data_IF_662625847168
#
_entry.id   IF_662625847168
#
_cell.length_a   1.000
_cell.length_b   1.000
_cell.length_c   1.000
_cell.angle_alpha   90.00
_cell.angle_beta   90.00
_cell.angle_gamma   90.00
#
_symmetry.space_group_name_H-M   'P 1'
#
loop_
_entity.id
_entity.type
_entity.pdbx_description
1 polymer ?
#
# COMPACT_ATOMS: atom_id res chain seq x y z
N UNK A 1 3.40 5.83 -16.08
CA UNK A 1 2.54 6.28 -15.38
C UNK A 1 2.81 6.89 -14.07
N UNK A 2 3.80 5.98 -12.96
CA UNK A 2 4.29 6.41 -11.52
C UNK A 2 4.98 7.46 -11.52
N UNK A 3 5.41 8.39 -12.80
CA UNK A 3 6.48 9.89 -12.75
C UNK A 3 5.17 10.96 -12.85
N UNK A 4 3.81 10.72 -12.74
CA UNK A 4 3.02 12.04 -12.45
C UNK A 4 2.23 12.26 -10.90
N UNK A 5 2.59 10.92 -10.21
CA UNK A 5 2.22 10.82 -8.66
C UNK A 5 2.63 11.99 -7.91
N UNK A 6 3.58 13.05 -8.09
CA UNK A 6 3.94 14.17 -6.96
C UNK A 6 5.73 13.31 -6.30
N UNK A 7 5.81 14.29 -5.77
CA UNK A 7 6.57 13.85 -4.55
C UNK A 7 6.25 13.03 -3.34
N UNK A 8 4.96 13.42 -3.08
CA UNK A 8 4.08 12.17 -2.14
C UNK A 8 3.69 10.73 -2.88
N UNK A 9 3.35 10.90 -4.24
CA UNK A 9 3.56 9.42 -4.91
C UNK A 9 4.86 8.48 -4.96
N UNK A 10 5.73 9.23 -4.89
CA UNK A 10 7.22 9.12 -5.13
C UNK A 10 8.01 8.20 -3.79
N UNK A 11 7.07 9.44 -2.93
CA UNK A 11 7.72 8.25 -1.21
C UNK A 11 6.91 6.75 -1.09
N UNK A 12 5.69 6.98 -1.25
CA UNK A 12 4.73 5.94 -1.15
C UNK A 12 4.36 4.98 -1.78
N UNK A 13 4.37 5.17 -3.46
CA UNK A 13 4.10 3.98 -4.57
C UNK A 13 4.75 3.54 -5.30
N UNK A 14 6.37 4.18 -5.31
CA UNK A 14 7.04 3.85 -6.19
C UNK A 14 8.44 2.67 -5.72
N UNK A 15 8.11 2.70 -4.44
CA UNK A 15 9.17 1.45 -3.63
C UNK A 15 8.71 0.03 -4.04
N UNK A 16 7.07 -0.03 -3.70
CA UNK A 16 6.60 -1.22 -4.11
C UNK A 16 5.32 -1.39 -4.99
N UNK A 17 5.45 -0.73 -6.49
CA UNK A 17 4.64 -0.95 -7.25
C UNK A 17 4.78 -2.03 -8.06
N UNK A 18 4.19 -2.47 -8.32
CA UNK A 18 4.41 -3.61 -9.31
C UNK A 18 3.41 -3.48 -10.79
N UNK A 19 4.44 -4.24 -11.77
CA UNK A 19 3.35 -4.21 -12.77
C UNK A 19 1.65 -4.67 -13.16
N UNK A 20 0.86 -3.79 -14.14
CA UNK A 20 -0.72 -4.13 -14.33
C UNK A 20 -0.78 -6.02 -14.30
N UNK A 21 0.02 -6.47 -14.92
CA UNK A 21 0.15 -8.13 -15.32
C UNK A 21 0.16 -8.27 -13.94
N UNK A 22 0.75 -8.26 -12.77
CA UNK A 22 0.93 -8.66 -11.81
C UNK A 22 -0.23 -8.39 -10.49
N UNK A 23 -1.39 -7.39 -11.06
CA UNK A 23 -2.06 -6.95 -10.17
C UNK A 23 -3.28 -7.99 -10.91
N UNK A 24 -3.25 -8.29 -11.85
CA UNK A 24 -4.01 -9.27 -12.80
C UNK A 24 -4.05 -11.07 -12.19
N UNK A 25 -2.83 -11.02 -12.20
CA UNK A 25 -2.15 -12.78 -11.73
C UNK A 25 -3.27 -12.79 -9.99
N UNK A 26 -2.45 -11.80 -9.64
CA UNK A 26 -3.21 -11.90 -8.03
C UNK A 26 -4.19 -11.81 -8.04
N UNK A 27 -5.52 -11.29 -8.71
CA UNK A 27 -6.95 -11.09 -8.87
C UNK A 27 -7.07 -12.26 -9.63
N UNK A 28 -6.61 -13.43 -10.50
CA UNK A 28 -6.89 -14.66 -11.10
C UNK A 28 -7.04 -15.82 -10.13
N UNK A 29 -5.20 -15.70 -9.32
CA UNK A 29 -5.03 -16.34 -8.02
C UNK A 29 -6.32 -16.09 -7.41
N UNK A 30 -6.36 -14.82 -6.71
CA UNK A 30 -8.20 -14.68 -5.65
C UNK A 30 -9.15 -15.77 -6.28
N UNK A 31 -9.41 -15.45 -7.15
CA UNK A 31 -10.77 -16.44 -7.55
C UNK A 31 -10.34 -17.83 -7.86
N UNK A 32 -9.53 -18.43 -8.33
CA UNK A 32 -9.21 -19.95 -8.10
C UNK A 32 -9.14 -20.01 -6.55
N UNK A 33 -8.63 -19.48 -5.73
CA UNK A 33 -8.84 -19.77 -4.31
C UNK A 33 -10.00 -19.50 -3.59
N UNK A 34 -11.00 -18.69 -4.45
CA UNK A 34 -12.57 -18.57 -3.74
C UNK A 34 -12.11 -17.47 -2.71
N UNK A 35 -11.32 -16.58 -2.89
CA UNK A 35 -10.72 -15.64 -2.11
C UNK A 35 -11.24 -13.99 -2.63
N UNK A 36 -12.48 -13.34 -1.11
CA UNK A 36 -13.46 -12.73 -1.36
C UNK A 36 -12.37 -11.06 -1.27
N UNK A 37 -11.13 -11.18 -0.68
CA UNK A 37 -10.75 -9.51 -0.68
C UNK A 37 -9.40 -9.78 -1.51
N UNK A 38 -8.95 -9.81 -2.41
CA UNK A 38 -7.44 -9.59 -2.97
C UNK A 38 -6.97 -8.97 -2.60
N UNK A 39 -5.94 -8.83 -2.30
CA UNK A 39 -4.38 -8.01 -2.08
C UNK A 39 -3.34 -8.17 -2.50
N UNK A 40 -3.08 -7.66 -4.08
CA UNK A 40 -1.55 -7.79 -4.67
C UNK A 40 -0.79 -7.58 -3.54
N UNK A 41 -0.48 -6.55 -3.06
CA UNK A 41 0.34 -6.17 -1.98
C UNK A 41 0.18 -6.68 -0.53
N UNK A 42 0.60 -7.99 -0.18
CA UNK A 42 0.69 -8.61 1.07
C UNK A 42 0.56 -7.74 2.22
N UNK A 43 1.44 -7.06 2.47
CA UNK A 43 1.68 -5.76 3.26
C UNK A 43 0.52 -5.01 3.65
N UNK A 44 -0.22 -5.67 2.75
CA UNK A 44 -1.61 -4.54 3.02
C UNK A 44 -2.94 -4.79 3.98
N UNK A 45 -2.31 -6.27 4.16
CA UNK A 45 -3.02 -7.10 4.83
C UNK A 45 -3.14 -6.77 6.66
N UNK A 46 -1.46 -6.53 6.72
CA UNK A 46 -1.17 -6.50 7.94
C UNK A 46 -1.44 -4.45 8.43
N UNK A 47 -1.33 -3.47 7.21
CA UNK A 47 -1.86 -2.02 7.59
C UNK A 47 -3.26 -2.15 7.45
N UNK A 48 -4.01 -2.97 7.05
CA UNK A 48 -5.38 -3.15 7.39
C UNK A 48 -6.10 -3.48 8.77
N UNK A 49 -5.10 -4.32 9.68
CA UNK A 49 -5.07 -5.49 10.58
C UNK A 49 -4.72 -3.87 11.68
N UNK A 50 -3.70 -3.55 11.21
CA UNK A 50 -2.83 -2.76 12.43
C UNK A 50 -4.20 -1.76 12.76
N UNK A 51 -4.68 -1.18 11.55
CA UNK A 51 -5.42 0.39 11.34
C UNK A 51 -6.33 0.07 12.17
N UNK A 52 -7.24 -1.08 12.41
CA UNK A 52 -8.28 -1.75 13.09
C UNK A 52 -8.22 -2.42 14.59
N UNK A 53 -6.77 -2.83 14.73
CA UNK A 53 -6.87 -3.29 16.28
C UNK A 53 -5.77 -2.15 16.80
N UNK A 54 -4.96 -1.44 16.33
CA UNK A 54 -3.91 -0.84 16.74
C UNK A 54 -4.21 0.92 16.08
N UNK A 55 -5.12 1.29 16.62
CA UNK A 55 -4.98 3.01 15.84
C UNK A 55 -4.25 4.26 15.74
N UNK A 56 -3.90 3.71 17.18
CA UNK A 56 -2.42 5.11 17.64
C UNK A 56 -1.63 4.73 17.20
N UNK A 57 -0.96 3.57 16.93
CA UNK A 57 0.36 3.21 16.33
C UNK A 57 0.28 3.12 15.69
N UNK A 58 -0.92 3.12 14.41
CA UNK A 58 -1.48 3.37 12.84
C UNK A 58 -0.83 4.65 12.60
N UNK A 59 -1.58 5.97 13.85
CA UNK A 59 -1.42 7.31 13.52
C UNK A 59 -0.37 7.59 13.97
N UNK A 60 0.48 7.34 14.58
CA UNK A 60 1.70 7.22 15.11
C UNK A 60 2.27 7.24 13.59
N UNK A 61 2.66 6.29 12.86
CA UNK A 61 3.45 6.09 11.85
C UNK A 61 2.68 6.86 10.61
N UNK A 62 1.75 6.93 10.51
CA UNK A 62 1.28 7.87 9.59
C UNK A 62 1.69 9.22 9.59
N UNK A 63 2.19 9.90 10.91
CA UNK A 63 2.42 11.30 11.04
C UNK A 63 3.56 10.94 10.66
N UNK A 64 4.86 10.15 10.77
CA UNK A 64 6.23 10.13 10.74
C UNK A 64 6.36 10.02 9.01
N UNK A 65 5.67 9.36 8.15
CA UNK A 65 5.56 9.20 7.17
C UNK A 65 5.46 10.59 6.26
N UNK A 66 4.44 11.39 7.06
CA UNK A 66 3.59 13.07 6.71
C UNK A 66 5.13 13.74 7.02
N UNK A 67 5.35 13.54 8.18
CA UNK A 67 6.95 14.41 8.24
C UNK A 67 7.92 14.27 7.31
N UNK A 68 8.24 12.77 6.84
CA UNK A 68 9.37 12.71 6.00
C UNK A 68 9.31 12.96 4.78
N UNK A 69 8.06 13.59 4.12
CA UNK A 69 7.30 13.94 3.24
C UNK A 69 7.96 15.52 2.90
N UNK A 70 7.09 15.87 3.96
CA UNK A 70 7.54 17.52 4.56
C UNK A 70 8.30 18.03 4.61
N UNK A 71 9.29 16.84 5.20
CA UNK A 71 11.52 17.50 4.97
C UNK A 71 11.51 17.46 4.08
N UNK A 72 10.98 16.41 3.09
CA UNK A 72 11.36 16.48 1.67
C UNK A 72 10.98 17.36 0.83
N UNK A 73 10.19 18.33 1.01
CA UNK A 73 9.35 19.35 0.13
C UNK A 73 10.46 20.90 0.13
#
# INVERSE_FOLDING_TARGET
MLDATGSAGDLVLKPTAIEPEDVADALFRGIEEDRFLILPHPEVAEYYRTRATEPDRWLAGMNRLQQQWEATR
#
